data_IF_036461176081
#
_entry.id   IF_036461176081
#
_cell.length_a   1.000
_cell.length_b   1.000
_cell.length_c   1.000
_cell.angle_alpha   90.00
_cell.angle_beta   90.00
_cell.angle_gamma   90.00
#
_symmetry.space_group_name_H-M   'P 1'
#
loop_
_entity.id
_entity.type
_entity.pdbx_description
1 polymer ?
#
# COMPACT_ATOMS: atom_id res chain seq x y z
N UNK A 1 -1.92 -35.42 3.78
CA UNK A 1 -2.78 -33.98 4.83
C UNK A 1 -1.82 -32.78 4.57
N UNK A 2 -0.60 -32.17 5.19
CA UNK A 2 0.12 -31.62 5.53
C UNK A 2 0.01 -30.08 4.62
N UNK A 3 0.10 -30.94 2.89
CA UNK A 3 -0.29 -29.63 1.93
C UNK A 3 -1.88 -29.16 1.45
N UNK A 4 -2.73 -30.03 2.02
CA UNK A 4 -4.21 -29.25 1.99
C UNK A 4 -4.70 -28.70 3.36
N UNK A 5 -3.42 -28.73 4.42
CA UNK A 5 -4.11 -27.68 5.31
C UNK A 5 -3.09 -26.39 4.85
N UNK A 6 -1.75 -26.53 4.40
CA UNK A 6 -0.91 -25.23 4.13
C UNK A 6 -1.39 -24.51 2.60
N UNK A 7 -2.75 -25.25 1.61
CA UNK A 7 -3.23 -24.74 0.84
C UNK A 7 -4.16 -23.71 1.47
N UNK A 8 -5.27 -24.07 2.50
CA UNK A 8 -6.45 -24.04 3.34
C UNK A 8 -5.82 -21.77 3.73
N UNK A 9 -4.11 -22.05 4.05
CA UNK A 9 -3.69 -20.75 5.04
C UNK A 9 -3.14 -20.07 3.79
N UNK A 10 -2.94 -20.45 3.02
CA UNK A 10 -2.46 -19.65 1.83
C UNK A 10 -3.58 -19.09 1.04
N UNK A 11 -4.85 -20.01 1.23
CA UNK A 11 -6.10 -19.02 0.77
C UNK A 11 -6.62 -17.66 1.66
N UNK A 12 -7.11 -18.37 2.46
CA UNK A 12 -6.77 -17.41 3.59
C UNK A 12 -6.17 -16.42 3.55
N UNK A 13 -4.79 -15.99 3.57
CA UNK A 13 -4.19 -15.03 3.53
C UNK A 13 -3.80 -14.41 2.25
N UNK A 14 -4.67 -14.96 1.21
CA UNK A 14 -4.72 -13.97 -0.17
C UNK A 14 -6.17 -13.64 -0.28
N UNK A 15 -6.76 -13.85 0.40
CA UNK A 15 -8.45 -13.39 0.85
C UNK A 15 -8.10 -12.30 1.45
N UNK A 16 -7.86 -12.12 2.67
CA UNK A 16 -7.77 -11.10 3.71
C UNK A 16 -6.72 -9.96 2.92
N UNK A 17 -5.63 -10.18 2.17
CA UNK A 17 -4.63 -9.25 1.67
C UNK A 17 -5.52 -8.56 0.47
N UNK A 18 -6.29 -9.48 -0.48
CA UNK A 18 -7.14 -9.30 -1.34
C UNK A 18 -8.50 -7.87 -0.62
N UNK A 19 -9.00 -8.38 0.50
CA UNK A 19 -9.66 -7.48 1.28
C UNK A 19 -9.20 -6.04 1.83
N UNK A 20 -8.05 -5.89 2.19
CA UNK A 20 -6.96 -5.03 2.71
C UNK A 20 -6.44 -4.18 1.48
N UNK A 21 -6.13 -4.19 0.36
CA UNK A 21 -6.05 -4.00 -0.79
C UNK A 21 -6.86 -2.75 -0.92
N UNK A 22 -8.31 -3.87 -1.55
CA UNK A 22 -9.47 -3.43 -1.80
C UNK A 22 -10.07 -1.89 -1.10
N UNK A 23 -10.09 -2.56 0.42
CA UNK A 23 -11.00 -1.41 1.21
C UNK A 23 -10.41 -0.62 2.11
N UNK A 24 -8.87 -0.87 1.98
CA UNK A 24 -7.87 0.37 2.90
C UNK A 24 -7.08 0.91 1.60
N UNK A 25 -6.73 -0.16 1.14
CA UNK A 25 -5.38 0.48 0.07
C UNK A 25 -5.63 1.18 -1.03
N UNK A 26 -6.47 0.96 -1.73
CA UNK A 26 -6.90 1.76 -3.22
C UNK A 26 -7.45 3.33 -2.06
N UNK A 27 -8.21 3.26 -1.43
CA UNK A 27 -8.66 4.35 -0.68
C UNK A 27 -7.90 4.99 -0.25
N UNK A 28 -6.54 4.80 0.04
CA UNK A 28 -5.53 5.33 0.52
C UNK A 28 -5.02 5.55 -0.35
N UNK A 29 -4.26 5.38 -1.51
CA UNK A 29 -3.85 5.81 -2.80
C UNK A 29 -4.30 6.88 -3.38
N UNK A 30 -6.00 6.62 -3.54
CA UNK A 30 -6.84 7.73 -3.90
C UNK A 30 -6.79 9.20 -3.45
N UNK A 31 -6.44 9.09 -2.52
CA UNK A 31 -6.35 10.00 -0.98
C UNK A 31 -5.03 10.64 -1.64
N UNK A 32 -4.20 10.26 -1.43
CA UNK A 32 -2.28 10.50 -1.95
C UNK A 32 -2.76 11.31 -3.31
N UNK A 33 -3.23 10.43 -4.20
CA UNK A 33 -2.92 11.21 -5.74
C UNK A 33 -3.91 12.47 -5.16
N UNK A 34 -5.05 12.80 -4.61
CA UNK A 34 -5.39 13.88 -4.70
C UNK A 34 -4.71 15.16 -3.73
N UNK A 35 -4.31 14.61 -2.59
CA UNK A 35 -3.43 15.77 -1.71
C UNK A 35 -1.92 15.91 -2.76
N UNK A 36 -1.65 15.31 -3.35
CA UNK A 36 -0.32 15.30 -4.51
C UNK A 36 -1.12 16.74 -5.43
N UNK A 37 -1.98 16.14 -6.27
CA UNK A 37 -2.31 17.03 -7.30
C UNK A 37 -2.87 18.78 -6.38
N UNK A 38 -3.56 18.64 -5.30
CA UNK A 38 -3.86 19.67 -4.41
C UNK A 38 -2.01 20.39 -4.22
N UNK A 39 -1.05 19.51 -4.07
CA UNK A 39 0.68 20.25 -3.63
C UNK A 39 0.51 20.91 -5.24
N UNK A 40 0.66 19.93 -6.15
CA UNK A 40 1.12 21.22 -7.05
C UNK A 40 0.26 22.28 -7.74
N UNK A 41 -1.22 22.10 -7.91
CA UNK A 41 -2.28 23.15 -8.00
C UNK A 41 -2.01 24.39 -7.05
N UNK A 42 -1.05 24.59 -6.29
CA UNK A 42 -0.87 25.27 -4.95
C UNK A 42 -0.03 26.65 -5.69
N UNK A 43 -0.65 28.09 -6.27
CA UNK A 43 0.79 28.94 -6.95
C UNK A 43 1.77 29.31 -6.11
N UNK A 44 1.35 29.61 -4.68
CA UNK A 44 2.24 29.95 -3.77
C UNK A 44 3.15 29.18 -3.09
N UNK A 45 3.59 27.85 -3.79
CA UNK A 45 4.67 26.98 -3.52
C UNK A 45 5.86 27.16 -4.32
N UNK A 46 6.73 27.34 -3.91
CA UNK A 46 8.05 26.74 -4.54
C UNK A 46 8.12 25.60 -5.44
N UNK A 47 8.97 25.16 -6.01
CA UNK A 47 9.20 23.86 -6.54
C UNK A 47 9.45 22.80 -5.08
N UNK A 48 10.52 23.34 -4.42
CA UNK A 48 11.27 22.59 -3.30
C UNK A 48 9.98 22.43 -2.53
N UNK A 49 8.89 23.08 -2.09
CA UNK A 49 7.93 23.18 -1.08
C UNK A 49 6.74 22.24 -2.05
N UNK A 50 6.66 22.45 -2.99
CA UNK A 50 5.57 20.96 -3.70
C UNK A 50 6.29 19.83 -3.52
N UNK A 51 7.50 19.50 -4.16
CA UNK A 51 8.20 18.28 -4.04
C UNK A 51 7.96 17.92 -2.22
N UNK A 52 8.35 18.64 -1.31
CA UNK A 52 8.04 18.37 0.19
C UNK A 52 6.65 17.82 0.50
N UNK A 53 5.66 18.57 0.00
CA UNK A 53 4.23 18.04 0.24
C UNK A 53 3.65 17.17 -0.60
N UNK A 54 4.25 16.87 -1.76
CA UNK A 54 4.25 15.12 -2.45
C UNK A 54 4.78 14.24 -1.68
N UNK A 55 6.16 14.43 -1.24
CA UNK A 55 6.45 13.15 -0.07
C UNK A 55 5.96 12.72 1.08
N UNK A 56 5.02 13.92 1.57
CA UNK A 56 4.52 13.77 2.76
C UNK A 56 2.74 13.61 2.50
N UNK A 57 2.18 13.32 1.71
CA UNK A 57 1.15 12.65 1.07
C UNK A 57 1.44 11.34 0.67
N UNK A 58 2.48 10.84 0.56
CA UNK A 58 3.04 9.92 0.10
C UNK A 58 3.43 9.06 1.59
N UNK A 59 3.95 9.47 2.40
CA UNK A 59 4.49 9.01 4.01
C UNK A 59 3.58 7.94 4.35
N UNK A 60 2.17 8.03 4.77
CA UNK A 60 0.92 7.57 5.26
C UNK A 60 0.65 6.29 4.20
N UNK A 61 0.81 6.21 2.74
CA UNK A 61 0.72 4.74 2.47
C UNK A 61 1.55 4.05 2.62
N UNK A 62 2.89 4.38 2.77
CA UNK A 62 4.41 3.97 2.22
C UNK A 62 4.43 3.38 3.51
N UNK A 63 4.13 3.70 4.80
CA UNK A 63 3.91 3.33 6.19
C UNK A 63 2.70 2.33 6.07
N UNK A 64 2.07 1.97 5.74
CA UNK A 64 0.54 1.14 5.66
C UNK A 64 1.30 -0.10 4.52
N UNK A 65 1.77 0.01 4.04
CA UNK A 65 2.56 -0.84 2.67
C UNK A 65 3.44 -1.46 3.31
N UNK A 66 4.22 -0.91 4.25
CA UNK A 66 5.48 -1.34 4.97
C UNK A 66 5.04 -2.42 6.48
N UNK A 67 4.29 -1.79 6.67
CA UNK A 67 3.43 -2.77 7.69
C UNK A 67 2.55 -4.11 7.12
N UNK A 68 1.73 -3.81 5.99
CA UNK A 68 0.78 -5.15 5.18
C UNK A 68 2.24 -6.02 4.96
N UNK A 69 3.27 -5.76 4.40
CA UNK A 69 4.51 -6.36 4.10
C UNK A 69 4.85 -7.32 5.15
N UNK A 70 5.36 -6.82 6.13
CA UNK A 70 5.68 -6.75 7.20
C UNK A 70 5.57 -8.02 8.13
N UNK A 71 4.58 -7.67 8.27
CA UNK A 71 3.50 -8.85 8.44
C UNK A 71 2.82 -9.88 7.82
N UNK A 72 3.05 -9.84 6.60
CA UNK A 72 2.83 -10.84 5.28
C UNK A 72 4.15 -11.89 5.16
N UNK A 73 5.11 -11.17 5.49
CA UNK A 73 6.67 -11.86 5.33
C UNK A 73 6.50 -13.08 6.37
N UNK A 74 5.73 -12.42 7.37
CA UNK A 74 5.64 -13.37 8.74
C UNK A 74 5.10 -14.57 8.75
N UNK A 75 4.25 -14.51 7.83
CA UNK A 75 3.72 -15.89 6.98
C UNK A 75 4.30 -16.51 6.32
N UNK A 76 5.39 -16.54 5.77
CA UNK A 76 5.96 -17.11 4.24
C UNK A 76 5.50 -16.87 3.46
N UNK A 77 4.51 -16.17 2.64
CA UNK A 77 3.69 -15.84 1.53
C UNK A 77 4.85 -14.94 0.46
N UNK A 78 6.11 -15.32 0.20
CA UNK A 78 6.90 -14.87 -0.35
C UNK A 78 6.65 -14.28 -1.85
N UNK A 79 5.21 -14.28 -1.96
CA UNK A 79 5.73 -15.07 -3.87
C UNK A 79 4.24 -13.49 -4.17
N UNK A 80 3.67 -12.45 -3.78
CA UNK A 80 2.25 -12.68 -3.97
C UNK A 80 2.67 -10.85 -3.54
N UNK A 81 3.57 -9.97 -3.29
CA UNK A 81 2.92 -8.62 -2.67
C UNK A 81 3.77 -8.00 -3.74
N UNK A 82 4.84 -8.31 -4.37
CA UNK A 82 5.42 -7.55 -5.56
C UNK A 82 4.18 -6.95 -6.76
N UNK A 83 3.20 -7.54 -6.64
CA UNK A 83 2.24 -6.50 -7.63
C UNK A 83 1.93 -6.00 -7.35
N UNK A 84 1.65 -5.82 -6.03
CA UNK A 84 0.32 -4.81 -5.33
C UNK A 84 1.29 -2.92 -5.36
N UNK A 85 2.75 -3.56 -4.91
CA UNK A 85 3.66 -2.14 -4.72
C UNK A 85 4.06 -1.39 -6.29
N UNK A 86 3.79 -2.44 -7.31
CA UNK A 86 4.14 -1.29 -8.24
C UNK A 86 3.15 -0.17 -9.25
N UNK A 87 2.52 0.66 -8.27
CA UNK A 87 1.84 1.75 -8.81
C UNK A 87 1.18 2.96 -7.58
#
# INVERSE_FOLDING_TARGET
MAEAQQARVQKAVEEMVQSLERDHIRQMQGRMFRCSAECCENPGHSMNQVHQCIDRCHTPLAKAQGLVTSELQQFQVSRLLSAIIYF
#
